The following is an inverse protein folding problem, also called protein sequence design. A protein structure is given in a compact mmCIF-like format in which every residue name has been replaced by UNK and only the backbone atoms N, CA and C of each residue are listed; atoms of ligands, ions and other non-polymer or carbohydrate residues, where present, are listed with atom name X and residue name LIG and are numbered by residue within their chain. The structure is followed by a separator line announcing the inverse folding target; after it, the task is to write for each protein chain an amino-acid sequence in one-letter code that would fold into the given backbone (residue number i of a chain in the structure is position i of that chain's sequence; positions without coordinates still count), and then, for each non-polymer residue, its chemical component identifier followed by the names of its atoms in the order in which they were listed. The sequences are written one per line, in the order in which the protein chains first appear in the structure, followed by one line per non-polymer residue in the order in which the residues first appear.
data_IF_012207883164
#
_entry.id   IF_012207883164
#
_cell.length_a   1.000
_cell.length_b   1.000
_cell.length_c   1.000
_cell.angle_alpha   90.00
_cell.angle_beta   90.00
_cell.angle_gamma   90.00
#
_symmetry.space_group_name_H-M   'P 1'
#
loop_
_entity.id
_entity.type
_entity.pdbx_description
1 polymer ?
#
# COMPACT_ATOMS: atom_id res chain seq x y z
N UNK A 1 1.42 -0.79 -18.59
CA UNK A 1 2.03 -1.22 -17.58
C UNK A 1 3.13 0.35 -16.90
N UNK A 2 4.39 0.11 -17.34
CA UNK A 2 5.29 0.90 -16.69
C UNK A 2 5.48 2.41 -17.38
N UNK A 3 4.50 2.55 -18.19
CA UNK A 3 4.67 4.65 -18.35
C UNK A 3 4.67 5.26 -16.93
N UNK A 4 3.46 4.72 -16.42
CA UNK A 4 2.94 5.58 -15.05
C UNK A 4 4.62 5.71 -14.31
N UNK A 5 5.20 4.52 -14.00
CA UNK A 5 6.62 5.02 -13.28
C UNK A 5 7.71 5.91 -14.10
N UNK A 6 7.54 6.27 -15.27
CA UNK A 6 8.38 7.09 -16.33
C UNK A 6 7.94 8.27 -15.79
N UNK A 7 6.00 8.62 -15.54
CA UNK A 7 5.94 9.94 -15.62
C UNK A 7 6.29 10.21 -14.14
N UNK A 8 6.08 8.96 -13.19
CA UNK A 8 6.41 9.49 -11.57
C UNK A 8 7.97 9.86 -11.63
N UNK A 9 9.27 9.30 -12.33
CA UNK A 9 10.35 9.56 -12.39
C UNK A 9 10.37 11.43 -12.57
N UNK A 10 9.89 11.86 -14.12
CA UNK A 10 9.10 13.24 -14.64
C UNK A 10 8.89 13.85 -13.65
N UNK A 11 7.99 13.34 -13.40
CA UNK A 11 7.19 14.42 -11.48
C UNK A 11 8.51 14.50 -11.06
N UNK A 12 8.86 13.84 -10.21
CA UNK A 12 10.33 13.75 -9.17
C UNK A 12 10.87 14.30 -9.54
N UNK A 13 11.92 14.31 -10.53
CA UNK A 13 13.29 15.22 -11.16
C UNK A 13 12.65 17.05 -11.56
N UNK A 14 11.49 17.01 -11.23
CA UNK A 14 10.89 18.31 -11.46
C UNK A 14 10.73 18.54 -10.72
N UNK A 15 10.39 18.24 -9.06
CA UNK A 15 10.35 18.49 -7.70
C UNK A 15 11.72 18.97 -7.27
N UNK A 16 12.55 17.74 -7.29
CA UNK A 16 14.03 17.81 -7.83
C UNK A 16 14.35 19.32 -7.64
N UNK A 17 14.55 19.66 -9.21
CA UNK A 17 15.47 20.80 -9.70
C UNK A 17 14.73 22.26 -8.47
N UNK A 18 13.33 22.01 -7.99
CA UNK A 18 12.24 23.12 -7.10
C UNK A 18 13.01 22.83 -5.71
N UNK A 19 13.95 21.69 -5.65
CA UNK A 19 14.30 21.48 -4.39
C UNK A 19 12.95 21.47 -3.09
N UNK A 20 11.93 20.59 -3.67
CA UNK A 20 10.79 20.32 -2.96
C UNK A 20 11.19 18.95 -2.83
N UNK A 21 11.87 17.96 -2.98
CA UNK A 21 11.82 16.59 -2.23
C UNK A 21 13.25 16.02 -2.28
N UNK A 22 13.19 15.89 -0.89
CA UNK A 22 14.15 15.14 -0.53
C UNK A 22 15.03 13.57 -0.58
N UNK A 23 13.93 12.87 -0.66
CA UNK A 23 13.30 11.30 -0.93
C UNK A 23 12.04 10.87 -0.88
N UNK A 24 12.47 9.21 -1.79
CA UNK A 24 11.58 8.52 -2.18
C UNK A 24 11.36 7.06 -1.71
N UNK A 25 9.85 7.04 -0.58
CA UNK A 25 9.58 5.79 -0.57
C UNK A 25 8.91 4.77 -1.26
N UNK A 26 9.22 3.81 -2.00
CA UNK A 26 8.48 2.37 -2.65
C UNK A 26 8.09 1.48 -1.63
N UNK A 27 6.97 1.53 -1.38
CA UNK A 27 6.21 0.57 -0.89
C UNK A 27 6.18 -0.76 -0.74
N UNK A 28 7.16 -1.37 -1.83
CA UNK A 28 6.68 -3.07 -2.37
C UNK A 28 6.12 -2.68 -3.31
N UNK A 29 5.95 -3.96 -4.21
CA UNK A 29 5.46 -4.41 -5.42
C UNK A 29 5.95 -3.64 -6.36
N UNK A 30 6.90 -4.02 -6.27
CA UNK A 30 8.27 -2.92 -7.52
C UNK A 30 8.15 -3.75 -8.62
N UNK A 31 7.51 -4.94 -8.88
CA UNK A 31 7.65 -5.59 -9.92
C UNK A 31 6.52 -6.91 -9.44
N UNK A 32 5.69 -7.05 -10.45
CA UNK A 32 4.69 -8.06 -10.33
C UNK A 32 5.24 -9.53 -10.63
N UNK A 33 6.08 -9.85 -10.57
CA UNK A 33 6.84 -11.39 -11.06
C UNK A 33 7.94 -11.07 -11.18
N UNK A 34 8.64 -12.19 -11.26
CA UNK A 34 10.23 -12.23 -11.55
C UNK A 34 10.18 -12.44 -12.95
N UNK A 35 9.60 -13.42 -13.69
CA UNK A 35 10.24 -13.92 -15.12
C UNK A 35 9.23 -12.48 -16.26
N UNK A 36 10.16 -12.84 -17.07
CA UNK A 36 10.10 -11.76 -18.14
C UNK A 36 8.68 -11.95 -18.42
N UNK A 37 7.71 -11.28 -19.85
CA UNK A 37 6.40 -10.76 -20.02
C UNK A 37 6.85 -11.31 -21.70
N UNK A 38 5.79 -11.93 -22.16
CA UNK A 38 6.64 -11.90 -23.65
C UNK A 38 6.61 -10.49 -24.54
N UNK A 39 7.77 -10.42 -25.52
CA UNK A 39 8.40 -9.77 -25.85
C UNK A 39 9.41 -8.84 -24.71
N UNK A 40 9.27 -8.80 -24.03
CA UNK A 40 10.91 -7.88 -23.21
C UNK A 40 11.99 -9.30 -23.24
N UNK A 41 12.48 -9.73 -24.03
CA UNK A 41 13.11 -11.08 -24.05
C UNK A 41 15.04 -10.66 -24.03
N UNK A 42 15.48 -9.22 -24.29
CA UNK A 42 16.44 -8.74 -23.71
C UNK A 42 16.71 -8.13 -22.76
N UNK A 43 15.17 -8.50 -21.70
CA UNK A 43 15.81 -8.55 -20.11
C UNK A 43 16.05 -9.90 -19.52
N UNK A 44 16.87 -10.36 -18.55
CA UNK A 44 17.13 -11.38 -17.83
C UNK A 44 16.02 -11.60 -17.17
N UNK A 45 15.00 -10.38 -16.29
CA UNK A 45 14.04 -10.38 -15.26
C UNK A 45 13.34 -9.11 -15.12
N UNK A 46 12.33 -8.93 -14.34
CA UNK A 46 11.50 -7.79 -13.96
C UNK A 46 12.26 -6.87 -12.95
N UNK A 47 13.15 -7.38 -12.28
CA UNK A 47 14.30 -6.37 -11.45
C UNK A 47 14.83 -5.56 -12.14
N UNK A 48 15.77 -6.59 -13.03
CA UNK A 48 16.53 -5.76 -14.26
C UNK A 48 15.61 -4.77 -15.17
N UNK A 49 14.27 -4.95 -15.28
CA UNK A 49 13.31 -4.30 -16.06
C UNK A 49 12.91 -2.51 -15.07
N UNK A 50 13.19 -3.15 -13.69
CA UNK A 50 12.58 -1.75 -12.63
C UNK A 50 13.83 -0.85 -12.59
N UNK A 51 15.34 -1.51 -12.59
CA UNK A 51 16.38 -1.04 -12.45
C UNK A 51 16.47 -0.01 -14.12
N UNK A 52 16.60 -0.76 -14.86
CA UNK A 52 16.74 0.10 -16.24
C UNK A 52 15.83 1.30 -16.23
N UNK A 53 14.15 1.32 -15.65
CA UNK A 53 13.14 2.06 -15.90
C UNK A 53 14.21 3.43 -14.56
N UNK A 54 14.46 3.08 -13.57
CA UNK A 54 14.76 3.84 -12.61
C UNK A 54 15.91 5.01 -12.84
N UNK A 55 17.12 3.71 -13.55
CA UNK A 55 18.60 4.42 -13.86
C UNK A 55 18.32 5.00 -15.59
N UNK A 56 16.60 5.39 -16.18
CA UNK A 56 17.30 5.76 -17.41
C UNK A 56 17.84 5.07 -18.57
N UNK A 57 18.10 3.95 -18.35
CA UNK A 57 18.60 3.06 -19.47
C UNK A 57 17.45 2.23 -20.47
N UNK A 58 17.88 2.42 -21.16
CA UNK A 58 17.38 1.41 -22.74
C UNK A 58 18.25 0.70 -22.84
N UNK A 59 17.18 -0.76 -23.29
CA UNK A 59 17.92 -1.53 -24.54
C UNK A 59 16.67 -2.07 -25.25
N UNK A 60 17.07 -2.57 -25.99
CA UNK A 60 16.70 -2.68 -27.66
C UNK A 60 16.14 -1.35 -28.30
N UNK A 61 16.82 -0.22 -28.37
CA UNK A 61 16.82 0.62 -29.01
C UNK A 61 17.08 0.44 -30.58
N UNK A 62 17.92 -0.77 -30.77
CA UNK A 62 19.21 -1.33 -31.55
C UNK A 62 19.12 -2.72 -32.18
N UNK A 63 18.10 -3.30 -31.17
CA UNK A 63 17.71 -4.81 -31.14
C UNK A 63 16.03 -5.11 -30.98
N UNK A 64 15.33 -6.11 -31.54
CA UNK A 64 13.96 -6.14 -31.38
C UNK A 64 13.93 -6.77 -30.20
N UNK A 65 12.36 -6.24 -29.29
CA UNK A 65 11.40 -5.74 -29.67
C UNK A 65 12.31 -3.82 -30.02
N UNK A 66 11.73 -3.19 -31.06
CA UNK A 66 12.27 -2.15 -31.15
C UNK A 66 11.39 -1.28 -30.74
N UNK A 67 11.35 -0.69 -29.42
CA UNK A 67 11.00 0.66 -28.91
C UNK A 67 10.78 2.15 -29.81
N UNK A 68 10.16 2.38 -30.60
CA UNK A 68 10.27 3.35 -31.16
C UNK A 68 8.70 4.54 -30.43
N UNK A 69 8.18 4.11 -29.76
CA UNK A 69 7.28 5.07 -28.95
C UNK A 69 8.07 5.42 -27.86
N UNK A 70 8.02 7.11 -27.95
CA UNK A 70 8.45 7.89 -26.67
C UNK A 70 7.91 7.35 -25.23
N UNK A 71 6.69 6.83 -25.22
CA UNK A 71 6.53 6.60 -24.26
C UNK A 71 6.85 4.90 -23.31
N UNK A 72 8.23 3.98 -24.22
CA UNK A 72 8.47 3.01 -24.01
C UNK A 72 9.63 3.46 -24.05
N UNK A 73 10.77 5.20 -24.26
CA UNK A 73 11.49 4.96 -24.08
C UNK A 73 12.07 5.77 -22.65
N UNK A 74 13.33 5.10 -21.53
CA UNK A 74 13.48 5.56 -20.40
C UNK A 74 14.06 6.90 -20.37
N UNK A 75 13.41 8.43 -20.69
CA UNK A 75 13.98 9.54 -20.76
C UNK A 75 15.11 9.76 -19.92
N UNK A 76 14.59 9.94 -18.64
CA UNK A 76 15.60 10.32 -17.39
C UNK A 76 15.82 8.86 -16.48
N UNK A 77 16.97 9.15 -15.44
CA UNK A 77 17.06 8.34 -14.51
C UNK A 77 16.34 9.55 -13.08
N UNK A 78 16.13 8.58 -11.58
CA UNK A 78 15.35 9.30 -10.80
C UNK A 78 16.72 9.92 -10.34
N UNK A 79 16.10 11.20 -9.90
CA UNK A 79 17.08 11.92 -9.40
C UNK A 79 17.22 12.27 -7.95
N UNK A 80 16.41 11.57 -7.35
CA UNK A 80 16.11 11.66 -5.56
C UNK A 80 16.50 9.90 -5.40
N UNK A 81 17.24 9.70 -3.61
CA UNK A 81 17.38 8.87 -3.55
C UNK A 81 15.94 7.90 -2.82
N UNK A 82 16.20 6.66 -3.14
CA UNK A 82 15.00 5.75 -2.60
C UNK A 82 15.46 4.62 -1.72
N UNK A 83 14.56 4.99 -1.07
CA UNK A 83 14.25 3.75 0.18
C UNK A 83 13.20 2.83 -0.12
N UNK A 84 13.11 1.56 -0.36
CA UNK A 84 12.55 0.76 -0.64
C UNK A 84 12.48 -0.38 0.07
N UNK A 85 11.32 -1.43 0.05
CA UNK A 85 10.79 -2.48 0.59
C UNK A 85 9.98 -3.41 -0.37
N UNK A 86 9.89 -4.55 -0.02
CA UNK A 86 9.41 -5.68 -1.12
C UNK A 86 7.79 -5.99 -0.83
N UNK A 87 7.17 -6.23 -1.36
CA UNK A 87 5.47 -6.67 -1.40
C UNK A 87 5.86 -8.14 -1.88
N UNK A 88 4.50 -8.36 -1.86
CA UNK A 88 4.13 -9.84 -2.35
C UNK A 88 4.24 -10.45 -3.45
N UNK A 89 3.97 -9.35 -4.06
CA UNK A 89 4.06 -9.56 -5.84
C UNK A 89 5.83 -9.90 -6.16
N UNK A 90 6.75 -9.04 -5.68
CA UNK A 90 8.06 -9.40 -5.83
C UNK A 90 8.72 -10.52 -5.29
N UNK A 91 7.96 -11.79 -4.69
CA UNK A 91 8.35 -12.85 -4.00
C UNK A 91 8.17 -13.92 -5.33
N UNK A 92 7.07 -13.49 -6.35
CA UNK A 92 6.56 -14.51 -7.37
C UNK A 92 7.32 -14.76 -8.50
N UNK A 93 7.38 -15.84 -8.61
CA UNK A 93 7.87 -16.22 -10.23
C UNK A 93 7.50 -15.50 -11.87
N UNK A 94 5.72 -15.94 -11.49
CA UNK A 94 5.01 -15.74 -12.83
C UNK A 94 3.95 -14.87 -12.46
N UNK A 95 3.35 -14.15 -13.55
CA UNK A 95 1.56 -13.74 -13.22
C UNK A 95 1.07 -14.85 -12.96
N UNK A 96 -0.50 -14.36 -12.54
CA UNK A 96 -1.30 -14.97 -12.49
C UNK A 96 -2.42 -15.79 -13.59
N UNK A 97 -2.84 -16.78 -14.06
CA UNK A 97 -3.69 -16.79 -14.56
C UNK A 97 -5.01 -16.06 -14.83
N UNK A 98 -4.96 -15.09 -15.97
CA UNK A 98 -6.01 -14.17 -16.60
C UNK A 98 -7.30 -15.23 -16.42
N UNK A 99 -7.43 -16.65 -16.96
CA UNK A 99 -8.52 -17.34 -16.77
C UNK A 99 -9.38 -17.52 -15.69
N UNK A 100 -8.14 -17.30 -14.36
CA UNK A 100 -8.91 -17.91 -12.82
C UNK A 100 -9.04 -16.54 -12.35
N UNK A 101 -10.57 -17.07 -11.47
CA UNK A 101 -11.47 -16.22 -10.91
C UNK A 101 -11.69 -15.08 -11.78
N UNK A 102 -11.80 -13.94 -10.74
CA UNK A 102 -12.18 -12.39 -11.84
C UNK A 102 -10.89 -11.96 -12.08
N UNK A 103 -9.70 -12.25 -11.97
CA UNK A 103 -8.42 -11.70 -12.10
C UNK A 103 -8.38 -10.57 -13.80
N UNK A 104 -9.00 -11.28 -14.71
CA UNK A 104 -9.35 -10.82 -16.28
C UNK A 104 -9.83 -9.38 -15.88
N UNK A 105 -11.31 -9.75 -14.67
CA UNK A 105 -12.20 -8.48 -14.73
C UNK A 105 -11.38 -7.50 -13.77
N UNK A 106 -10.25 -7.27 -13.39
CA UNK A 106 -9.04 -6.59 -12.68
C UNK A 106 -8.63 -5.50 -13.43
N UNK A 107 -8.65 -6.45 -14.76
CA UNK A 107 -7.75 -5.67 -15.79
C UNK A 107 -8.89 -4.89 -17.02
N UNK A 108 -10.52 -4.86 -16.60
CA UNK A 108 -11.23 -4.82 -17.53
C UNK A 108 -11.77 -6.09 -18.90
N UNK A 109 -10.71 -6.77 -19.03
CA UNK A 109 -11.25 -7.69 -19.83
C UNK A 109 -12.05 -8.51 -19.53
N UNK A 110 -12.98 -8.74 -20.34
CA UNK A 110 -14.39 -9.75 -20.74
C UNK A 110 -13.44 -11.04 -20.42
N UNK A 111 -14.59 -11.92 -20.27
CA UNK A 111 -14.09 -13.91 -20.62
C UNK A 111 -14.07 -13.74 -22.09
N UNK A 112 -14.91 -12.79 -22.78
CA UNK A 112 -14.16 -13.26 -24.41
C UNK A 112 -12.62 -12.85 -24.89
N UNK A 113 -12.45 -11.15 -24.41
CA UNK A 113 -11.64 -10.99 -24.62
C UNK A 113 -10.44 -11.99 -24.42
N UNK A 114 -10.43 -13.16 -23.58
CA UNK A 114 -9.52 -13.61 -22.79
C UNK A 114 -9.52 -15.32 -23.35
N UNK A 115 -10.46 -15.17 -24.05
CA UNK A 115 -10.52 -16.91 -24.81
C UNK A 115 -9.74 -17.26 -25.48
N UNK A 116 -8.96 -16.08 -26.12
CA UNK A 116 -7.62 -16.79 -26.72
C UNK A 116 -6.29 -16.56 -26.08
N UNK A 117 -6.12 -16.15 -24.94
CA UNK A 117 -5.13 -16.25 -23.83
C UNK A 117 -4.42 -17.27 -23.48
N UNK A 118 -3.53 -18.18 -23.99
CA UNK A 118 -2.94 -19.35 -23.76
C UNK A 118 -2.05 -18.91 -22.17
N UNK A 119 -3.56 -19.35 -21.47
CA UNK A 119 -3.48 -19.06 -19.79
C UNK A 119 -2.52 -20.56 -19.26
N UNK A 120 -1.85 -20.64 -18.43
CA UNK A 120 -1.21 -21.60 -17.89
C UNK A 120 -2.66 -22.67 -16.95
N UNK A 121 -2.41 -24.12 -17.43
CA UNK A 121 -3.40 -24.63 -17.22
C UNK A 121 -3.90 -24.52 -15.39
N UNK A 122 -5.30 -24.92 -15.22
CA UNK A 122 -5.05 -24.57 -13.61
C UNK A 122 -4.20 -24.80 -12.53
N UNK A 123 -3.53 -25.96 -12.58
CA UNK A 123 -2.42 -26.58 -11.27
C UNK A 123 -1.17 -25.52 -11.52
N UNK A 124 -1.11 -24.59 -12.27
CA UNK A 124 -0.50 -23.64 -12.47
C UNK A 124 -0.24 -22.60 -11.49
N UNK A 125 -2.15 -22.13 -11.12
CA UNK A 125 -2.48 -21.37 -10.53
C UNK A 125 -1.60 -21.24 -8.89
N UNK A 126 -1.67 -22.41 -8.62
CA UNK A 126 -0.85 -22.79 -7.49
C UNK A 126 0.51 -22.28 -7.49
N UNK A 127 1.39 -22.60 -9.06
CA UNK A 127 2.45 -22.34 -8.84
C UNK A 127 2.78 -21.00 -9.26
N UNK A 128 1.81 -20.02 -9.70
CA UNK A 128 2.16 -18.38 -9.63
C UNK A 128 1.94 -17.93 -8.05
N UNK A 129 1.29 -18.74 -7.34
CA UNK A 129 0.93 -18.17 -5.79
C UNK A 129 2.33 -19.12 -5.06
N UNK A 130 3.03 -19.29 -6.02
CA UNK A 130 4.36 -19.89 -5.61
C UNK A 130 5.46 -19.02 -5.15
N UNK A 131 5.67 -18.73 -3.88
CA UNK A 131 6.16 -17.33 -3.59
C UNK A 131 7.49 -17.94 -2.83
N UNK A 132 8.60 -17.45 -3.13
CA UNK A 132 10.01 -18.41 -2.53
C UNK A 132 10.76 -16.55 -2.04
N UNK A 133 11.89 -16.99 -1.06
CA UNK A 133 12.77 -15.66 -0.91
C UNK A 133 13.76 -15.79 -2.07
N UNK A 134 13.81 -17.11 -2.45
CA UNK A 134 15.08 -16.68 -3.49
C UNK A 134 14.90 -16.40 -5.03
N UNK A 135 13.65 -15.59 -5.38
CA UNK A 135 13.19 -14.83 -6.05
C UNK A 135 13.39 -13.66 -5.81
N UNK A 136 14.16 -13.03 -4.98
CA UNK A 136 14.65 -11.57 -4.68
C UNK A 136 15.89 -11.60 -4.62
N UNK A 137 16.69 -12.42 -5.09
CA UNK A 137 17.86 -12.95 -5.39
C UNK A 137 18.86 -11.06 -5.93
N UNK A 138 18.22 -10.67 -6.72
CA UNK A 138 18.54 -9.72 -8.07
C UNK A 138 17.97 -8.26 -7.23
N UNK A 139 17.06 -8.59 -6.27
CA UNK A 139 16.59 -7.27 -5.16
C UNK A 139 17.97 -6.71 -4.37
N UNK A 140 17.91 -8.20 -4.01
CA UNK A 140 18.87 -7.62 -2.69
C UNK A 140 20.23 -7.70 -3.65
N UNK A 141 20.87 -8.06 -4.54
CA UNK A 141 22.00 -8.00 -5.62
C UNK A 141 22.30 -6.47 -5.75
N UNK A 142 21.03 -5.94 -6.40
CA UNK A 142 21.14 -4.30 -6.55
C UNK A 142 20.11 -3.51 -6.62
N UNK A 143 19.24 -3.35 -5.65
CA UNK A 143 18.35 -2.73 -4.81
C UNK A 143 18.72 -2.39 -3.23
N UNK A 144 18.33 -3.59 -3.00
CA UNK A 144 18.29 -2.99 -1.33
C UNK A 144 18.81 -4.64 -0.31
N UNK A 145 19.68 -4.93 0.09
CA UNK A 145 20.49 -5.76 0.93
C UNK A 145 19.30 -6.06 2.17
N UNK A 146 18.82 -5.45 2.25
CA UNK A 146 17.71 -5.53 3.71
C UNK A 146 16.47 -5.34 3.64
N UNK A 147 15.89 -6.19 3.98
CA UNK A 147 14.25 -6.58 4.30
C UNK A 147 13.69 -5.65 5.51
N UNK A 148 14.25 -6.19 6.82
CA UNK A 148 13.92 -4.91 7.82
C UNK A 148 15.17 -3.95 8.32
N UNK A 149 14.87 -2.95 8.05
CA UNK A 149 16.12 -1.92 8.48
C UNK A 149 15.50 -0.40 9.46
N UNK A 150 16.64 -0.09 10.21
CA UNK A 150 16.00 1.66 10.66
C UNK A 150 16.59 2.36 9.98
N UNK A 151 16.14 3.58 9.56
CA UNK A 151 17.15 5.05 8.80
C UNK A 151 16.94 6.11 10.00
N UNK A 152 17.36 7.11 10.34
CA UNK A 152 17.26 7.94 10.82
C UNK A 152 17.20 9.13 9.46
N UNK A 153 16.32 10.20 9.33
CA UNK A 153 15.87 10.80 8.04
C UNK A 153 16.32 12.18 8.91
N UNK A 154 17.14 13.28 8.52
CA UNK A 154 16.72 14.39 9.59
C UNK A 154 17.15 13.66 10.76
N UNK A 155 16.28 15.74 11.63
CA UNK A 155 17.21 15.24 13.25
C UNK A 155 15.99 14.56 13.80
N UNK A 156 14.63 14.77 13.43
CA UNK A 156 13.94 14.08 14.59
C UNK A 156 12.73 13.34 13.63
N UNK A 157 12.74 12.61 12.78
CA UNK A 157 12.49 11.00 12.44
C UNK A 157 13.38 9.98 12.41
N UNK A 158 12.96 8.73 12.43
CA UNK A 158 13.33 7.28 12.75
C UNK A 158 12.06 6.84 11.63
N UNK A 159 12.82 6.04 10.56
CA UNK A 159 11.83 5.05 9.19
C UNK A 159 11.99 4.11 9.78
N UNK A 160 11.10 2.94 10.05
CA UNK A 160 11.56 1.64 10.27
C UNK A 160 10.75 0.97 9.18
N UNK A 161 11.46 0.24 8.58
CA UNK A 161 10.49 -0.39 7.58
C UNK A 161 10.65 -2.02 7.87
N UNK A 162 9.72 -2.31 7.08
CA UNK A 162 9.10 -3.67 7.79
C UNK A 162 8.52 -4.88 6.68
N UNK A 163 9.30 -5.63 6.86
CA UNK A 163 9.11 -6.60 5.77
C UNK A 163 7.79 -7.56 6.01
N UNK A 164 6.31 -7.52 5.69
CA UNK A 164 5.23 -8.51 5.40
C UNK A 164 4.89 -9.72 4.85
N UNK A 165 6.29 -10.13 3.78
CA UNK A 165 6.56 -11.14 3.52
C UNK A 165 5.53 -11.63 2.13
N UNK A 166 5.83 -12.83 2.14
CA UNK A 166 4.66 -13.22 0.76
C UNK A 166 3.19 -13.59 0.71
N UNK A 167 2.47 -13.81 -0.53
CA UNK A 167 0.95 -14.40 -0.10
C UNK A 167 1.00 -15.21 0.87
N UNK A 168 -0.15 -15.47 1.64
CA UNK A 168 -0.43 -16.12 2.87
C UNK A 168 -1.33 -16.88 2.11
N UNK A 169 -1.15 -18.25 2.47
CA UNK A 169 -2.63 -19.39 1.71
C UNK A 169 -3.30 -19.13 3.11
N UNK A 170 -3.15 -18.70 4.16
CA UNK A 170 -4.24 -18.97 5.51
C UNK A 170 -5.60 -17.78 5.28
N UNK A 171 -5.17 -17.62 4.16
CA UNK A 171 -6.49 -16.79 3.91
C UNK A 171 -7.03 -17.12 2.45
N UNK A 172 -7.34 -18.35 1.58
CA UNK A 172 -7.99 -18.73 0.65
C UNK A 172 -8.63 -18.08 0.00
N UNK A 173 -9.67 -17.58 0.78
CA UNK A 173 -10.86 -16.73 0.28
C UNK A 173 -10.32 -15.82 -0.09
N UNK A 174 -9.48 -14.76 0.37
CA UNK A 174 -8.69 -13.47 -0.20
C UNK A 174 -7.94 -13.61 -1.25
N UNK A 175 -7.09 -15.16 -1.40
CA UNK A 175 -6.22 -15.94 -2.91
C UNK A 175 -7.35 -15.73 -3.92
N UNK A 176 -8.11 -16.41 -3.67
CA UNK A 176 -9.23 -16.99 -4.51
C UNK A 176 -9.80 -15.46 -5.31
N UNK A 177 -9.72 -14.36 -4.59
CA UNK A 177 -10.62 -13.16 -5.16
C UNK A 177 -9.29 -12.42 -5.82
N UNK A 178 -8.11 -13.06 -5.99
CA UNK A 178 -7.56 -12.67 -6.67
C UNK A 178 -6.29 -11.43 -5.38
N UNK A 179 -6.90 -11.45 -4.35
CA UNK A 179 -6.06 -10.03 -3.58
C UNK A 179 -5.74 -10.68 -2.23
N UNK A 180 -4.68 -11.62 -1.80
CA UNK A 180 -4.29 -12.60 -1.15
C UNK A 180 -3.55 -11.42 0.37
N UNK A 181 -3.69 -11.67 1.39
CA UNK A 181 -3.31 -11.08 2.61
C UNK A 181 -1.44 -11.83 2.69
N UNK A 182 -1.17 -11.20 3.48
CA UNK A 182 0.44 -11.42 3.12
C UNK A 182 0.64 -12.38 4.59
N UNK A 183 1.89 -13.16 4.67
CA UNK A 183 2.23 -14.00 5.96
C UNK A 183 2.07 -13.02 7.35
N UNK A 184 2.92 -11.92 6.98
CA UNK A 184 2.97 -10.96 7.81
C UNK A 184 4.09 -11.15 8.98
N UNK A 185 4.35 -10.63 9.79
CA UNK A 185 6.00 -10.66 10.43
C UNK A 185 5.97 -11.19 12.09
N UNK A 186 7.19 -12.02 11.12
CA UNK A 186 7.62 -13.07 12.33
C UNK A 186 8.12 -12.47 13.50
N UNK A 187 8.14 -13.58 15.07
CA UNK A 187 8.62 -12.74 16.46
C UNK A 187 9.40 -12.07 16.49
N UNK A 188 10.67 -12.36 15.70
CA UNK A 188 11.85 -11.83 15.64
C UNK A 188 12.17 -10.17 15.23
N UNK A 189 11.34 -9.93 13.97
CA UNK A 189 10.48 -9.04 13.11
C UNK A 189 9.73 -7.97 14.64
N UNK A 190 9.04 -8.45 15.10
CA UNK A 190 8.18 -7.80 16.08
C UNK A 190 9.24 -7.63 17.47
N UNK A 191 10.09 -8.28 17.92
CA UNK A 191 11.46 -7.94 18.93
C UNK A 191 12.37 -6.88 18.36
N UNK A 192 12.68 -7.00 16.65
CA UNK A 192 13.18 -6.03 16.15
C UNK A 192 12.32 -4.60 15.95
N UNK A 193 11.63 -4.66 15.61
CA UNK A 193 10.70 -3.55 15.87
C UNK A 193 10.72 -2.56 17.19
N UNK A 194 10.54 -3.34 18.37
CA UNK A 194 10.32 -2.89 19.73
C UNK A 194 11.84 -2.46 19.65
N UNK A 195 12.97 -3.07 19.65
CA UNK A 195 14.27 -2.83 19.83
C UNK A 195 14.18 -0.90 18.72
N UNK A 196 13.68 -0.95 17.58
CA UNK A 196 14.21 -0.11 16.47
C UNK A 196 13.53 0.96 17.16
N UNK A 197 12.10 1.06 17.68
CA UNK A 197 11.47 1.95 18.44
C UNK A 197 12.00 2.87 19.82
N UNK A 198 13.16 1.73 20.62
CA UNK A 198 13.63 2.31 21.60
C UNK A 198 14.59 2.97 21.02
N UNK A 199 15.28 2.87 20.12
CA UNK A 199 16.64 3.40 19.51
C UNK A 199 16.10 4.43 18.95
N UNK A 200 14.67 4.99 18.73
CA UNK A 200 14.62 6.40 18.14
C UNK A 200 14.13 7.39 19.23
N UNK A 201 14.60 7.02 20.16
CA UNK A 201 14.69 8.46 21.35
C UNK A 201 13.44 8.99 21.60
N UNK A 202 13.51 10.53 21.21
CA UNK A 202 12.36 11.12 20.81
C UNK A 202 11.82 11.26 19.61
N UNK A 203 12.89 10.54 18.57
CA UNK A 203 12.28 10.74 17.07
C UNK A 203 10.66 10.72 16.67
N UNK A 204 10.12 11.01 15.76
CA UNK A 204 9.22 11.13 15.32
C UNK A 204 9.36 9.37 14.43
N UNK A 205 8.23 8.23 14.78
CA UNK A 205 8.40 6.97 13.95
C UNK A 205 7.17 6.77 13.10
N UNK A 206 8.14 6.56 11.90
CA UNK A 206 7.25 6.16 10.72
C UNK A 206 7.87 4.97 10.51
N UNK A 207 6.80 3.86 10.32
CA UNK A 207 7.01 2.59 10.38
C UNK A 207 6.30 2.54 8.52
N UNK A 208 7.18 2.01 7.48
CA UNK A 208 7.32 1.86 6.60
C UNK A 208 7.00 0.13 5.98
N UNK A 209 5.78 -0.01 5.47
CA UNK A 209 4.96 -1.44 5.07
C UNK A 209 4.48 -1.75 3.77
N UNK A 210 4.56 -2.97 3.16
CA UNK A 210 4.19 -3.23 2.13
C UNK A 210 2.47 -3.59 2.46
N UNK A 211 2.13 -4.89 3.07
CA UNK A 211 0.50 -5.18 3.48
C UNK A 211 0.55 -4.12 4.84
N UNK A 212 -1.11 -3.41 4.47
CA UNK A 212 -1.17 -2.76 5.66
C UNK A 212 -2.02 -3.56 7.13
N UNK A 213 -1.56 -3.38 8.21
CA UNK A 213 -2.28 -3.85 9.30
C UNK A 213 -3.58 -3.85 9.21
N UNK A 214 -4.45 -3.07 9.04
CA UNK A 214 -5.78 -2.90 8.83
C UNK A 214 -6.39 -2.60 7.67
N UNK A 215 -6.92 -3.66 7.06
CA UNK A 215 -7.87 -3.37 5.71
C UNK A 215 -9.13 -3.50 5.75
N UNK A 216 -10.00 -3.08 5.76
CA UNK A 216 -11.60 -3.46 6.06
C UNK A 216 -12.30 -3.80 4.94
N UNK A 217 -13.00 -4.68 4.65
CA UNK A 217 -14.17 -4.99 3.69
C UNK A 217 -15.83 -4.91 4.18
N UNK A 218 -16.88 -4.84 3.59
CA UNK A 218 -17.81 -4.71 3.77
C UNK A 218 -18.80 -5.81 3.47
N UNK A 219 -19.19 -6.35 3.62
CA UNK A 219 -19.74 -7.73 3.17
C UNK A 219 -21.43 -6.87 2.71
N UNK A 220 -22.08 -7.68 2.07
CA UNK A 220 -23.49 -6.68 1.63
C UNK A 220 -24.41 -6.81 2.66
N UNK A 221 -24.65 -7.74 3.76
CA UNK A 221 -25.24 -7.20 4.83
C UNK A 221 -24.83 -5.84 5.33
N UNK A 222 -23.94 -5.79 5.60
CA UNK A 222 -22.90 -4.42 6.25
C UNK A 222 -23.63 -3.38 5.57
N UNK A 223 -23.00 -3.35 4.65
CA UNK A 223 -23.60 -1.99 3.41
C UNK A 223 -25.52 -2.25 3.35
N UNK A 224 -25.51 -3.30 3.66
CA UNK A 224 -27.36 -2.67 3.04
C UNK A 224 -27.17 -2.30 4.67
N UNK A 225 -27.05 -2.53 6.21
CA UNK A 225 -27.29 -1.78 7.31
C UNK A 225 -27.33 -0.37 7.19
N UNK A 226 -25.63 -0.26 7.05
CA UNK A 226 -25.27 1.28 6.55
C UNK A 226 -26.56 2.35 5.95
N UNK A 227 -26.43 1.65 4.73
CA UNK A 227 -27.66 2.33 3.41
C UNK A 227 -28.32 2.68 4.54
N UNK A 228 -29.21 1.81 5.10
CA UNK A 228 -30.48 2.16 6.19
C UNK A 228 -30.31 3.13 6.90
N UNK A 229 -29.35 2.75 7.88
CA UNK A 229 -29.25 3.71 9.03
C UNK A 229 -28.94 5.10 8.33
N UNK A 230 -27.85 5.37 7.51
CA UNK A 230 -27.57 6.68 6.91
C UNK A 230 -28.67 7.02 6.01
N UNK A 231 -29.93 6.51 5.98
CA UNK A 231 -30.82 6.77 4.90
C UNK A 231 -30.37 7.31 3.10
N UNK A 232 -29.21 6.83 2.77
CA UNK A 232 -28.72 6.65 1.39
C UNK A 232 -29.47 6.09 0.01
N UNK A 233 -29.84 6.36 -0.45
CA UNK A 233 -30.37 6.46 -1.76
C UNK A 233 -29.44 6.08 -2.75
N UNK A 234 -28.17 5.90 -2.87
CA UNK A 234 -26.77 6.06 -3.43
C UNK A 234 -25.95 4.28 -2.98
N UNK A 235 -25.18 3.69 -3.84
CA UNK A 235 -24.72 2.65 -2.72
C UNK A 235 -23.38 3.70 -1.73
N UNK A 236 -23.36 3.42 -1.04
CA UNK A 236 -22.21 3.05 0.21
C UNK A 236 -20.75 3.54 -0.74
N UNK A 237 -20.28 4.47 -0.26
CA UNK A 237 -18.78 4.88 -0.40
C UNK A 237 -17.98 4.53 1.02
N UNK A 238 -16.88 5.15 0.89
CA UNK A 238 -16.17 4.78 1.97
C UNK A 238 -15.97 6.18 2.87
N UNK A 239 -16.25 7.49 2.27
CA UNK A 239 -16.39 8.58 3.46
C UNK A 239 -17.70 8.23 3.47
N UNK A 240 -19.13 7.40 3.80
CA UNK A 240 -20.06 7.10 4.36
C UNK A 240 -19.78 6.86 5.85
N UNK A 241 -18.56 6.24 5.79
CA UNK A 241 -17.64 5.53 7.13
C UNK A 241 -16.74 6.07 8.18
N UNK A 242 -16.99 7.44 7.77
CA UNK A 242 -16.02 8.80 7.85
C UNK A 242 -16.39 9.12 9.57
N UNK A 243 -15.57 8.89 10.63
CA UNK A 243 -15.48 9.32 12.27
C UNK A 243 -17.33 9.89 12.15
N UNK A 244 -17.43 10.87 11.95
CA UNK A 244 -18.60 11.77 11.87
C UNK A 244 -19.61 11.50 11.96
N UNK A 245 -19.94 9.95 10.59
CA UNK A 245 -20.94 9.42 9.84
C UNK A 245 -21.16 8.07 10.83
N UNK A 246 -19.92 7.77 11.20
CA UNK A 246 -20.16 6.33 12.15
C UNK A 246 -20.79 6.31 13.58
N UNK A 247 -20.51 7.79 13.85
CA UNK A 247 -21.30 8.29 15.38
C UNK A 247 -22.90 8.34 15.19
N UNK A 248 -23.30 8.27 13.73
CA UNK A 248 -24.57 8.80 14.03
C UNK A 248 -25.48 7.10 14.00
N UNK A 249 -24.36 6.52 13.89
CA UNK A 249 -24.73 4.36 13.52
C UNK A 249 -24.54 3.97 14.99
N UNK A 250 -23.06 4.24 15.72
CA UNK A 250 -23.07 3.30 16.59
C UNK A 250 -23.10 4.43 17.93
N UNK A 251 -22.69 5.67 17.81
CA UNK A 251 -23.05 6.19 18.78
C UNK A 251 -21.09 7.08 19.36
N UNK A 252 -20.19 6.10 18.44
CA UNK A 252 -19.21 6.28 19.59
C UNK A 252 -17.66 6.16 18.52
N UNK A 253 -18.15 6.60 16.86
CA UNK A 253 -17.27 5.96 15.55
C UNK A 253 -16.30 5.26 15.93
N UNK A 254 -16.41 4.23 16.05
CA UNK A 254 -15.30 2.83 16.32
C UNK A 254 -16.00 2.03 15.18
N UNK A 255 -15.14 2.01 13.83
CA UNK A 255 -14.90 1.35 12.55
C UNK A 255 -15.00 -0.21 12.89
N UNK A 256 -14.48 -0.79 13.87
CA UNK A 256 -14.10 -2.64 14.08
C UNK A 256 -15.26 -2.64 14.32
N UNK A 257 -16.71 -2.04 14.73
CA UNK A 257 -17.89 -2.76 15.16
C UNK A 257 -18.90 -2.76 14.02
N UNK A 258 -18.56 -2.27 13.10
CA UNK A 258 -19.27 -2.10 12.15
C UNK A 258 -18.82 -2.97 10.63
N UNK A 259 -17.49 -3.48 10.77
CA UNK A 259 -16.72 -3.90 9.55
C UNK A 259 -15.33 -5.23 9.91
N UNK A 260 -14.90 -6.10 9.36
CA UNK A 260 -13.97 -6.55 9.50
C UNK A 260 -12.82 -5.90 8.76
N UNK A 261 -11.66 -6.04 9.78
CA UNK A 261 -10.86 -5.00 9.42
C UNK A 261 -9.05 -5.95 8.89
N UNK A 262 -9.77 -7.42 8.88
CA UNK A 262 -8.88 -8.35 8.47
C UNK A 262 -8.82 -9.16 7.11
N UNK A 263 -8.92 -8.05 5.61
CA UNK A 263 -9.30 -8.38 4.46
C UNK A 263 -7.61 -7.93 3.83
N UNK A 264 -7.22 -8.49 3.32
CA UNK A 264 -5.43 -8.02 2.81
C UNK A 264 -4.85 -7.45 3.28
N UNK A 265 -4.44 -8.22 4.70
CA UNK A 265 -3.70 -7.67 5.74
C UNK A 265 -2.42 -8.61 6.27
N UNK A 266 -1.90 -8.16 7.05
CA UNK A 266 -0.61 -9.23 7.61
C UNK A 266 -1.59 -10.05 8.28
N UNK A 267 -1.24 -11.38 8.86
CA UNK A 267 -1.94 -12.41 9.27
C UNK A 267 -1.00 -13.18 10.78
N UNK A 268 0.11 -12.89 10.24
CA UNK A 268 0.90 -13.45 11.58
C UNK A 268 1.63 -12.48 12.63
N UNK A 269 1.18 -12.20 13.54
CA UNK A 269 2.04 -10.93 14.25
C UNK A 269 0.57 -9.74 14.61
N UNK A 270 -0.02 -10.21 13.64
CA UNK A 270 -1.37 -9.05 13.70
C UNK A 270 -1.55 -8.08 14.83
N UNK A 271 -2.20 -8.94 15.96
CA UNK A 271 -2.73 -8.06 17.02
C UNK A 271 -1.77 -7.76 17.92
N UNK A 272 -0.07 -8.02 17.86
CA UNK A 272 0.94 -7.97 18.84
C UNK A 272 1.53 -6.27 17.93
N UNK A 273 1.48 -6.56 16.48
CA UNK A 273 1.95 -5.55 16.04
C UNK A 273 1.04 -4.44 16.12
N UNK A 274 -0.21 -4.42 16.13
CA UNK A 274 -1.30 -3.23 16.44
C UNK A 274 -1.11 -2.73 17.80
N UNK A 275 -0.82 -3.69 18.98
CA UNK A 275 -0.26 -3.22 19.76
C UNK A 275 0.64 -2.31 20.67
N UNK A 276 2.12 -2.92 19.66
CA UNK A 276 3.42 -2.21 19.87
C UNK A 276 2.96 -0.56 19.20
N UNK A 277 2.32 -0.58 17.66
CA UNK A 277 1.66 0.45 17.04
C UNK A 277 1.35 1.49 18.17
N UNK A 278 0.20 1.43 18.77
CA UNK A 278 -0.36 2.03 20.14
C UNK A 278 -0.48 2.40 21.32
N UNK A 279 0.76 1.51 21.31
CA UNK A 279 1.81 1.89 23.40
C UNK A 279 1.10 1.09 24.09
N UNK A 280 0.01 -0.07 23.49
CA UNK A 280 -0.60 -1.05 24.63
C UNK A 280 0.13 -2.60 24.69
N UNK A 281 1.43 -2.54 23.96
CA UNK A 281 1.99 -3.41 24.36
C UNK A 281 2.77 -3.52 25.56
N UNK A 282 3.08 -4.78 26.05
CA UNK A 282 3.73 -5.00 27.48
C UNK A 282 4.90 -4.88 27.58
N UNK A 283 5.35 -4.37 26.77
CA UNK A 283 7.37 -4.26 26.46
C UNK A 283 7.64 -2.94 26.03
N UNK A 284 7.09 -2.34 25.12
CA UNK A 284 6.98 -1.27 24.50
C UNK A 284 6.19 -0.37 24.89
N UNK A 285 5.71 0.83 25.40
CA UNK A 285 4.38 1.86 25.60
C UNK A 285 4.36 3.11 24.72
N UNK A 286 5.77 3.22 24.21
CA UNK A 286 5.99 4.09 23.10
C UNK A 286 5.24 4.05 21.53
N UNK A 287 4.05 5.11 21.33
CA UNK A 287 3.34 4.72 20.21
C UNK A 287 4.16 5.55 18.60
N UNK A 288 3.97 4.32 17.88
CA UNK A 288 4.15 4.96 16.89
C UNK A 288 3.26 6.29 16.06
N UNK A 289 4.01 7.20 15.02
CA UNK A 289 3.52 8.49 14.88
C UNK A 289 2.52 7.93 13.67
N UNK A 290 3.13 7.02 12.45
CA UNK A 290 2.60 7.09 11.37
C UNK A 290 2.79 5.63 10.84
N UNK A 291 2.16 5.16 10.00
CA UNK A 291 2.34 3.54 9.29
C UNK A 291 2.01 3.96 7.60
N UNK A 292 3.03 3.72 6.73
CA UNK A 292 2.65 3.95 4.91
C UNK A 292 2.59 2.72 5.27
N UNK A 293 1.71 2.51 3.56
CA UNK A 293 1.06 1.33 3.30
C UNK A 293 0.80 1.11 1.63
N UNK A 294 0.81 0.44 0.70
CA UNK A 294 0.50 0.31 -0.86
C UNK A 294 -0.19 -0.74 -1.28
N UNK A 295 0.00 -2.04 -0.55
CA UNK A 295 -0.49 -3.36 -1.14
C UNK A 295 -2.80 -3.32 -1.82
N UNK A 296 -3.62 -2.26 -0.90
CA UNK A 296 -4.75 -2.38 -1.24
C UNK A 296 -4.82 -1.41 -2.23
N UNK A 297 -3.83 -0.96 -2.87
CA UNK A 297 -4.01 0.18 -4.05
C UNK A 297 -5.78 1.07 -3.82
N UNK A 298 -6.04 1.09 -2.68
CA UNK A 298 -6.86 2.09 -2.00
C UNK A 298 -6.87 3.53 -1.47
N UNK A 299 -7.16 4.40 -1.78
CA UNK A 299 -6.58 5.81 -0.78
C UNK A 299 -8.25 5.51 0.90
N UNK A 300 -7.29 5.21 1.72
CA UNK A 300 -7.50 4.74 2.91
C UNK A 300 -6.94 5.25 4.32
N UNK A 301 -7.56 6.01 5.25
CA UNK A 301 -6.70 6.64 6.15
C UNK A 301 -7.56 6.38 7.46
N UNK A 302 -6.72 5.96 8.70
CA UNK A 302 -6.94 5.54 10.40
C UNK A 302 -6.04 6.25 10.98
N UNK A 303 -6.89 6.04 11.32
CA UNK A 303 -6.19 6.58 13.12
C UNK A 303 -6.33 5.27 14.47
N UNK A 304 -5.95 5.08 14.76
CA UNK A 304 -5.51 3.78 15.94
C UNK A 304 -5.79 4.73 17.63
N UNK A 305 -6.07 3.81 18.01
CA UNK A 305 -6.29 4.44 20.07
C UNK A 305 -6.24 3.45 20.65
N UNK A 306 -5.54 3.07 21.91
CA UNK A 306 -5.30 1.68 22.84
C UNK A 306 -7.14 1.71 23.46
N UNK A 307 -7.40 0.36 23.17
CA UNK A 307 -8.97 -0.21 23.45
C UNK A 307 -8.52 -0.44 25.13
N UNK A 308 -9.85 -0.23 25.94
CA UNK A 308 -10.07 -0.92 27.13
C UNK A 308 -11.18 -2.14 26.97
N UNK A 309 -11.78 -1.79 25.55
CA UNK A 309 -12.78 -2.74 25.37
C UNK A 309 -12.70 -2.99 24.08
N UNK A 310 -11.82 -4.69 23.98
CA UNK A 310 -11.59 -5.05 22.67
C UNK A 310 -13.17 -5.34 21.96
N UNK A 311 -13.19 -5.48 20.95
CA UNK A 311 -14.59 -5.84 19.96
C UNK A 311 -13.90 -7.59 19.21
N UNK A 312 -15.12 -8.30 18.94
CA UNK A 312 -14.46 -9.73 18.17
C UNK A 312 -15.00 -9.51 17.02
N UNK A 313 -14.03 -9.63 16.09
CA UNK A 313 -14.19 -10.26 14.71
C UNK A 313 -13.84 -11.28 14.17
N UNK A 314 -14.76 -11.65 12.82
CA UNK A 314 -14.23 -13.01 12.30
C UNK A 314 -13.29 -13.03 11.44
N UNK A 315 -12.71 -13.81 11.35
CA UNK A 315 -11.55 -14.25 10.70
C UNK A 315 -11.91 -15.55 9.74
N UNK A 316 -11.26 -15.70 8.06
CA UNK A 316 -11.47 -17.14 7.79
C UNK A 316 -12.91 -17.06 7.04
N UNK A 317 -12.84 -18.38 6.30
CA UNK A 317 -14.11 -18.94 5.82
C UNK A 317 -15.60 -18.49 5.69
N UNK A 318 -16.39 -18.26 4.91
CA UNK A 318 -18.05 -18.52 5.08
C UNK A 318 -18.33 -19.47 6.02
N UNK A 319 -17.70 -21.00 5.84
CA UNK A 319 -18.11 -22.20 6.74
C UNK A 319 -16.95 -22.17 8.01
N UNK A 320 -15.85 -21.80 8.18
CA UNK A 320 -14.94 -21.55 9.26
C UNK A 320 -14.93 -20.20 9.97
N UNK A 321 -15.48 -19.69 10.76
CA UNK A 321 -15.49 -18.55 11.29
C UNK A 321 -14.65 -18.87 12.48
N UNK A 322 -13.24 -18.14 12.55
CA UNK A 322 -11.73 -18.15 13.34
C UNK A 322 -12.65 -16.28 14.28
N UNK A 323 -12.72 -16.49 15.50
CA UNK A 323 -12.98 -15.30 16.43
C UNK A 323 -11.83 -14.64 16.62
N UNK A 324 -11.21 -13.14 16.22
CA UNK A 324 -10.07 -12.74 16.77
C UNK A 324 -10.47 -11.36 18.14
N UNK A 325 -9.98 -11.24 18.31
CA UNK A 325 -9.99 -10.29 19.65
C UNK A 325 -9.11 -8.37 18.87
N UNK A 326 -9.87 -7.45 18.03
CA UNK A 326 -9.40 -6.32 17.88
C UNK A 326 -8.54 -5.30 18.78
N UNK A 327 -7.14 -5.83 18.90
CA UNK A 327 -6.18 -4.80 20.25
C UNK A 327 -6.26 -3.30 20.58
N UNK A 328 -7.39 -2.61 19.63
CA UNK A 328 -7.31 -0.84 19.52
C UNK A 328 -8.60 -0.58 18.98
N UNK A 329 -9.29 0.26 19.09
CA UNK A 329 -10.31 1.11 18.56
C UNK A 329 -9.56 1.44 17.27
N UNK A 330 -10.38 1.59 16.59
CA UNK A 330 -10.05 1.94 14.70
C UNK A 330 -11.23 2.88 14.25
N UNK A 331 -10.52 4.07 14.12
CA UNK A 331 -11.02 5.21 12.90
C UNK A 331 -10.94 5.65 12.05
N UNK A 332 -12.18 6.03 10.86
CA UNK A 332 -11.39 6.23 9.45
C UNK A 332 -11.84 7.49 9.30
N UNK A 333 -11.12 8.49 8.59
CA UNK A 333 -11.55 9.89 7.86
C UNK A 333 -10.34 10.16 6.83
N UNK A 334 -10.91 11.47 6.51
CA UNK A 334 -10.16 12.22 5.59
C UNK A 334 -8.77 13.21 6.65
N UNK A 335 -8.06 12.18 7.42
CA UNK A 335 -6.70 12.89 7.83
C UNK A 335 -5.97 13.51 6.79
N UNK A 336 -5.58 13.81 6.05
CA UNK A 336 -4.79 14.65 4.91
C UNK A 336 -6.04 15.92 5.09
N UNK A 337 -6.65 15.77 5.02
CA UNK A 337 -7.63 17.14 4.96
C UNK A 337 -7.25 17.91 6.18
N UNK A 338 -7.35 17.05 7.71
CA UNK A 338 -7.50 17.26 8.77
C UNK A 338 -5.93 18.12 8.73
N UNK A 339 -5.04 17.64 8.28
CA UNK A 339 -3.60 18.53 8.63
C UNK A 339 -3.62 20.19 8.09
N UNK A 340 -4.64 20.34 7.23
CA UNK A 340 -4.29 21.93 6.28
C UNK A 340 -5.66 22.32 7.04
N UNK A 341 -6.39 21.96 7.81
CA UNK A 341 -7.45 23.05 8.63
C UNK A 341 -6.68 23.53 9.76
N UNK A 342 -5.52 23.60 10.23
CA UNK A 342 -4.82 23.93 11.33
C UNK A 342 -4.03 24.97 11.05
N UNK A 343 -4.14 26.23 11.31
CA UNK A 343 -3.29 27.52 10.87
C UNK A 343 -1.71 27.66 11.91
N UNK A 344 -2.04 27.32 13.04
CA UNK A 344 -1.17 27.88 14.17
C UNK A 344 -0.84 26.02 13.93
N UNK A 345 0.87 25.98 13.83
CA UNK A 345 1.97 24.91 13.73
C UNK A 345 1.65 23.65 15.08
N UNK A 346 1.66 24.27 16.31
CA UNK A 346 1.42 24.25 17.54
C UNK A 346 0.53 23.33 17.73
N UNK A 347 -0.88 23.63 17.17
CA UNK A 347 -2.55 23.06 17.35
C UNK A 347 -2.53 21.76 16.46
N UNK A 348 -1.54 22.07 15.34
CA UNK A 348 -1.50 20.84 14.36
C UNK A 348 -0.70 19.52 15.29
N UNK A 349 0.39 20.39 16.08
CA UNK A 349 1.56 19.10 16.98
C UNK A 349 0.26 18.51 17.92
N UNK A 350 -0.22 19.01 18.59
CA UNK A 350 -0.54 19.06 19.34
C UNK A 350 -1.98 17.50 19.50
N UNK A 351 -2.77 17.83 18.33
CA UNK A 351 -3.71 17.40 17.72
C UNK A 351 -3.13 16.00 17.12
N UNK A 352 -1.93 16.19 16.21
CA UNK A 352 -0.96 14.48 15.87
C UNK A 352 -0.66 14.03 16.91
N UNK A 353 -0.30 14.19 18.29
CA UNK A 353 -0.13 14.10 19.20
C UNK A 353 -1.08 12.90 19.75
N UNK A 354 -2.13 13.77 20.30
CA UNK A 354 -3.40 12.93 20.40
C UNK A 354 -3.49 11.90 19.88
N UNK A 355 -3.64 12.09 18.78
CA UNK A 355 -4.51 11.26 17.45
C UNK A 355 -3.88 10.51 16.87
N UNK A 356 -2.07 9.89 17.09
CA UNK A 356 -1.71 8.84 16.66
C UNK A 356 -1.51 7.75 17.34
N UNK A 357 -1.30 6.33 16.62
CA UNK A 357 -0.93 6.44 15.69
C UNK A 357 -1.85 6.62 13.93
N UNK A 358 -1.70 6.99 12.73
CA UNK A 358 -2.22 6.71 11.82
C UNK A 358 -1.79 6.01 10.81
N UNK A 359 -2.44 5.33 10.03
CA UNK A 359 -2.47 4.52 9.11
C UNK A 359 -2.47 4.86 7.93
N UNK A 360 -1.50 5.23 6.85
CA UNK A 360 -2.03 5.70 5.62
C UNK A 360 -1.81 4.73 4.21
N UNK A 361 -2.87 4.19 3.42
CA UNK A 361 -2.76 3.69 2.22
C UNK A 361 -2.40 4.37 1.08
N UNK A 362 -1.63 4.07 0.23
CA UNK A 362 -2.05 5.05 -0.64
C UNK A 362 -1.83 4.36 -2.11
N UNK A 363 -2.48 4.26 -3.31
CA UNK A 363 -2.73 3.60 -4.36
C UNK A 363 -1.51 3.12 -5.21
N UNK A 364 -1.67 2.42 -6.19
CA UNK A 364 -0.11 1.72 -6.64
C UNK A 364 0.11 2.76 -7.99
N UNK A 365 0.93 2.97 -8.23
CA UNK A 365 1.45 3.67 -9.94
C UNK A 365 1.37 2.45 -10.69
N UNK A 366 1.16 1.52 -10.34
CA UNK A 366 0.48 0.07 -11.50
C UNK A 366 -0.63 0.60 -12.20
N UNK A 367 -0.73 -0.43 -13.50
CA UNK A 367 -1.90 -0.38 -14.52
C UNK A 367 -3.04 0.09 -14.02
N UNK A 368 -3.56 0.75 -14.65
CA UNK A 368 -5.25 1.07 -14.97
C UNK A 368 -6.11 0.15 -15.06
N UNK A 369 -6.66 -0.58 -14.05
CA UNK A 369 -8.15 -1.42 -14.19
C UNK A 369 -9.10 -0.64 -14.98
N UNK A 370 -9.17 -1.02 -16.52
CA UNK A 370 -10.18 -0.49 -17.62
C UNK A 370 -11.34 -1.14 -16.63
N UNK A 371 -11.52 -2.13 -15.58
CA UNK A 371 -12.74 -2.37 -15.28
C UNK A 371 -13.30 -1.51 -14.43
N UNK A 372 -12.64 -0.85 -13.34
CA UNK A 372 -12.57 0.26 -12.84
C UNK A 372 -12.43 1.48 -13.02
N UNK A 373 -13.34 1.68 -13.51
CA UNK A 373 -13.31 3.69 -13.68
C UNK A 373 -12.44 4.54 -12.89
N UNK A 374 -12.19 4.20 -11.52
CA UNK A 374 -12.08 4.74 -10.79
C UNK A 374 -10.65 4.23 -9.73
N UNK A 375 -9.86 3.36 -9.98
CA UNK A 375 -8.57 3.60 -8.95
C UNK A 375 -7.24 4.09 -9.95
N UNK A 376 -7.46 5.72 -9.83
CA UNK A 376 -5.98 5.93 -10.34
C UNK A 376 -4.70 5.45 -10.28
N UNK A 377 -3.60 5.17 -11.06
CA UNK A 377 -2.61 5.13 -10.78
C UNK A 377 -2.14 6.52 -9.75
N UNK A 378 -1.57 6.41 -8.61
CA UNK A 378 -1.34 7.26 -7.54
C UNK A 378 -0.44 7.24 -6.66
N UNK A 379 0.02 8.10 -5.90
CA UNK A 379 1.38 8.59 -5.15
C UNK A 379 0.56 9.33 -4.02
N UNK A 380 1.64 9.30 -2.75
CA UNK A 380 1.08 10.09 -1.64
C UNK A 380 2.24 11.25 -1.86
N UNK A 381 2.19 12.64 -1.82
CA UNK A 381 3.04 13.88 -1.92
C UNK A 381 3.37 14.23 0.01
N UNK A 382 4.17 14.21 0.98
CA UNK A 382 4.37 14.48 2.20
C UNK A 382 5.17 15.76 2.15
N UNK A 383 4.70 16.89 2.99
CA UNK A 383 5.44 18.26 3.10
C UNK A 383 5.54 18.22 4.93
N UNK A 384 6.60 18.33 4.98
CA UNK A 384 7.04 18.29 6.42
C UNK A 384 7.91 19.56 6.69
N UNK A 385 7.73 20.87 7.38
CA UNK A 385 8.05 21.64 7.63
C UNK A 385 8.02 21.89 9.46
N UNK A 386 9.05 22.33 10.05
CA UNK A 386 9.73 22.40 11.23
C UNK A 386 9.36 21.09 12.29
N UNK A 387 9.94 20.24 11.70
CA UNK A 387 9.65 18.40 12.06
C UNK A 387 8.10 18.32 12.16
N UNK A 388 7.15 18.70 11.62
CA UNK A 388 5.55 18.64 11.80
C UNK A 388 5.31 18.63 10.26
N UNK A 389 4.49 16.99 9.96
CA UNK A 389 3.97 16.88 8.65
C UNK A 389 2.11 17.62 8.66
N UNK A 390 3.06 19.00 7.69
CA UNK A 390 1.63 20.08 6.90
C UNK A 390 0.96 19.25 6.29
N UNK A 391 1.49 18.59 5.04
CA UNK A 391 0.68 17.90 4.29
C UNK A 391 0.71 16.60 3.72
N UNK A 392 -0.08 16.21 3.00
CA UNK A 392 -0.11 14.14 2.84
C UNK A 392 -0.84 14.31 1.58
N UNK A 393 -0.42 15.06 0.65
CA UNK A 393 -1.53 15.33 -0.87
C UNK A 393 -1.46 14.10 -1.38
N UNK A 394 -2.47 13.87 -2.01
CA UNK A 394 -2.58 12.46 -3.05
C UNK A 394 -2.30 12.95 -4.31
N UNK A 395 -1.47 12.65 -5.31
CA UNK A 395 -1.35 12.75 -7.02
C UNK A 395 -1.92 11.46 -7.44
N UNK A 396 -2.79 11.74 -8.85
CA UNK A 396 -3.21 10.81 -9.44
C UNK A 396 -2.38 11.29 -11.05
N UNK A 397 -1.70 10.49 -11.85
CA UNK A 397 -1.28 10.29 -12.68
C UNK A 397 -1.57 10.75 -14.23
N UNK A 398 -3.59 10.59 -14.20
CA UNK A 398 -4.03 10.65 -15.26
C UNK A 398 -3.46 11.73 -16.40
N UNK A 399 -4.16 11.23 -17.75
CA UNK A 399 -4.19 12.05 -19.05
C UNK A 399 -2.94 13.46 -18.95
N UNK A 400 -2.48 12.49 -20.04
CA UNK A 400 -1.90 13.29 -21.26
C UNK A 400 -3.13 13.99 -21.89
N UNK A 401 -3.17 15.73 -21.55
CA UNK A 401 -3.36 16.62 -22.83
C UNK A 401 -2.79 17.57 -22.35
N UNK A 402 -1.78 17.88 -23.60
CA UNK A 402 -1.45 19.33 -23.88
C UNK A 402 -1.19 20.25 -22.76
N UNK A 403 0.21 20.74 -23.17
CA UNK A 403 1.01 21.27 -22.52
C UNK A 403 0.49 21.94 -21.61
N UNK A 404 1.08 21.38 -20.30
CA UNK A 404 1.12 21.40 -18.90
C UNK A 404 0.84 20.32 -18.56
N UNK A 405 2.21 20.22 -17.25
CA UNK A 405 1.23 19.18 -16.22
C UNK A 405 0.52 19.40 -14.84
N UNK A 406 -0.51 19.56 -15.61
CA UNK A 406 -1.11 19.69 -14.57
C UNK A 406 -2.04 18.32 -13.68
N UNK A 407 -1.41 18.14 -12.78
CA UNK A 407 -1.71 16.90 -11.84
C UNK A 407 -3.32 17.80 -11.32
N UNK A 408 -4.06 16.51 -11.31
CA UNK A 408 -5.43 17.20 -10.68
C UNK A 408 -4.86 16.73 -9.04
N UNK A 409 -5.35 17.62 -8.79
CA UNK A 409 -5.77 16.71 -6.88
C UNK A 409 -6.85 16.72 -7.14
N UNK A 410 -7.11 14.79 -6.82
CA UNK A 410 -8.36 14.63 -6.62
C UNK A 410 -9.10 14.65 -5.13
N UNK A 411 -10.43 15.58 -5.60
CA UNK A 411 -11.52 15.83 -4.84
C UNK A 411 -12.37 14.60 -5.10
N UNK A 412 -12.01 13.51 -3.84
CA UNK A 412 -12.94 12.33 -4.33
C UNK A 412 -12.71 12.06 -2.55
#
# INVERSE_FOLDING_TARGET
FNYNLRLLIEFINHQVSKNNIDFVLMTGDLIDYLKIGRGNYQYKDNFQVFLDLILGLNRGLDKYPYFKDQEHINAQEILAPIFTITGNHDYRKGHYSFRIGSIHSIFGLTKKDIKGYYDLKFFNYFTAVRSKDKYLRDYFRYINPNLNYKLKIGKQYSFIFLETGQDSVADLHDLLKGSPSTKGLKDEQIELLRNYIRLSLEDKIIVVMHTPPISPNFGALARRRIRKELKLKRKVQWSDLYEYNLKKINGDARLERIVNLKYQTIMYNWATFLRVCTGSDKIIRRKVDLILCGHTHTIKEFRLKETREPEIISMGFYFTKIPILVPCEVYTSEYRTTFKTFKNPTDLQIWFDVNKPFILQTQAIGPLSLKYKFYPPGFRFFSIVNNQIIRADIFSLHLKSHSSMELRKDLG
#
